data_IF_462285131449
#
_entry.id   IF_462285131449
#
_cell.length_a   1.000
_cell.length_b   1.000
_cell.length_c   1.000
_cell.angle_alpha   90.00
_cell.angle_beta   90.00
_cell.angle_gamma   90.00
#
_symmetry.space_group_name_H-M   'P 1'
#
loop_
_entity.id
_entity.type
_entity.pdbx_description
1 polymer ?
#
# COMPACT_ATOMS: atom_id res chain seq x y z
N UNK A 1 14.79 11.10 28.02
CA UNK A 1 13.09 10.48 28.50
C UNK A 1 12.93 11.03 27.11
N UNK A 2 11.80 10.62 26.34
CA UNK A 2 11.19 10.71 25.09
C UNK A 2 11.72 11.00 23.79
N UNK A 3 11.91 9.77 23.35
CA UNK A 3 12.01 9.48 21.87
C UNK A 3 10.99 9.23 21.02
N UNK A 4 9.74 8.41 21.81
CA UNK A 4 9.10 7.93 21.17
C UNK A 4 7.79 8.43 20.52
N UNK A 5 7.41 10.10 20.97
CA UNK A 5 6.99 10.69 20.67
C UNK A 5 6.88 11.04 18.98
N UNK A 6 7.99 11.04 18.20
CA UNK A 6 8.37 12.10 17.18
C UNK A 6 7.99 10.66 15.81
N UNK A 7 8.06 9.25 15.99
CA UNK A 7 7.57 8.67 14.93
C UNK A 7 6.15 8.49 14.53
N UNK A 8 5.30 8.35 15.45
CA UNK A 8 3.73 8.38 15.05
C UNK A 8 3.43 9.94 14.38
N UNK A 9 4.04 10.83 14.77
CA UNK A 9 4.05 12.40 14.18
C UNK A 9 4.09 12.10 12.55
N UNK A 10 5.00 11.58 12.58
CA UNK A 10 5.90 11.31 10.95
C UNK A 10 5.07 10.48 10.68
N UNK A 11 4.38 8.89 10.69
CA UNK A 11 3.35 8.40 10.20
C UNK A 11 2.38 8.81 9.98
N UNK A 12 2.04 9.68 10.44
CA UNK A 12 0.48 10.39 10.19
C UNK A 12 0.68 11.53 9.13
N UNK A 13 1.49 11.79 9.09
CA UNK A 13 2.17 12.85 7.73
C UNK A 13 2.32 12.32 6.74
N UNK A 14 3.15 11.16 6.67
CA UNK A 14 2.70 10.22 5.19
C UNK A 14 1.37 9.71 5.10
N UNK A 15 0.75 9.32 5.63
CA UNK A 15 -0.74 8.79 5.46
C UNK A 15 -1.72 10.10 5.07
N UNK A 16 -1.09 11.62 5.49
CA UNK A 16 -1.59 12.93 4.87
C UNK A 16 -1.53 13.13 3.51
N UNK A 17 0.22 12.83 2.90
CA UNK A 17 0.39 12.99 1.66
C UNK A 17 -0.14 12.04 0.66
N UNK A 18 -0.16 11.20 0.97
CA UNK A 18 -1.10 9.99 -0.07
C UNK A 18 -2.49 10.08 0.37
N UNK A 19 -3.10 10.57 1.08
CA UNK A 19 -4.71 11.34 1.03
C UNK A 19 -4.84 12.41 0.21
N UNK A 20 -3.47 13.71 0.52
CA UNK A 20 -4.01 14.51 -0.51
C UNK A 20 -3.63 14.01 -1.97
N UNK A 21 -2.86 13.20 -2.29
CA UNK A 21 -2.48 12.75 -3.83
C UNK A 21 -3.98 12.01 -4.11
N UNK A 22 -4.52 11.28 -3.21
CA UNK A 22 -6.08 10.77 -3.62
C UNK A 22 -7.16 11.79 -3.99
N UNK A 23 -7.00 12.63 -3.15
CA UNK A 23 -8.22 13.92 -3.01
C UNK A 23 -8.52 14.89 -4.19
N UNK A 24 -7.27 15.38 -4.48
CA UNK A 24 -6.62 16.10 -5.68
C UNK A 24 -7.23 16.10 -6.88
N UNK A 25 -7.40 14.28 -6.91
CA UNK A 25 -7.97 13.13 -8.69
C UNK A 25 -9.41 13.22 -8.67
N UNK A 26 -10.25 13.85 -7.97
CA UNK A 26 -11.43 14.12 -7.91
C UNK A 26 -12.05 14.69 -9.13
N UNK A 27 -11.84 15.75 -9.97
CA UNK A 27 -11.66 16.40 -11.01
C UNK A 27 -10.97 16.22 -12.06
N UNK A 28 -9.94 15.04 -12.36
CA UNK A 28 -9.74 15.05 -13.91
C UNK A 28 -9.34 13.40 -14.13
N UNK A 29 -10.68 13.01 -14.54
CA UNK A 29 -10.35 11.66 -15.45
C UNK A 29 -9.91 11.95 -17.24
N UNK A 30 -8.39 12.88 -17.45
CA UNK A 30 -8.02 12.75 -19.06
C UNK A 30 -8.03 11.29 -18.97
N UNK A 31 -8.67 10.79 -20.13
CA UNK A 31 -8.20 9.49 -20.99
C UNK A 31 -7.08 9.97 -21.47
N UNK A 32 -6.09 9.17 -21.36
CA UNK A 32 -4.80 9.23 -21.80
C UNK A 32 -4.46 8.55 -22.84
N UNK A 33 -4.10 8.90 -24.61
CA UNK A 33 -3.52 7.77 -25.16
C UNK A 33 -2.26 6.84 -24.62
N UNK A 34 -2.23 5.92 -25.12
CA UNK A 34 -1.31 5.05 -25.33
C UNK A 34 0.01 5.71 -25.79
N UNK A 35 1.03 6.06 -24.68
CA UNK A 35 2.06 6.75 -24.68
C UNK A 35 3.23 5.25 -25.32
N UNK A 36 3.86 5.61 -26.59
CA UNK A 36 4.52 4.58 -27.01
C UNK A 36 5.80 4.85 -26.55
N UNK A 37 6.07 3.88 -24.66
CA UNK A 37 7.34 4.56 -24.11
C UNK A 37 8.64 3.46 -24.69
N UNK A 38 9.32 4.10 -25.61
CA UNK A 38 10.49 3.28 -25.30
C UNK A 38 11.24 2.83 -23.91
N UNK A 39 11.77 2.25 -24.12
CA UNK A 39 11.77 1.47 -22.60
C UNK A 39 13.18 2.83 -22.26
N UNK A 40 13.23 2.86 -21.27
CA UNK A 40 14.64 3.62 -20.51
C UNK A 40 15.60 2.55 -20.79
N UNK A 41 16.78 3.79 -20.62
CA UNK A 41 17.98 2.49 -21.12
C UNK A 41 18.50 1.88 -19.69
N UNK A 42 19.09 0.75 -19.48
CA UNK A 42 19.47 0.21 -18.17
C UNK A 42 20.76 0.94 -17.96
N UNK A 43 20.66 1.10 -16.08
CA UNK A 43 21.87 2.18 -15.79
C UNK A 43 23.45 1.12 -16.35
N UNK A 44 24.73 1.98 -15.89
CA UNK A 44 25.79 1.34 -16.38
C UNK A 44 26.36 0.63 -15.34
N UNK A 45 26.92 -0.46 -15.98
CA UNK A 45 27.65 -1.01 -15.06
C UNK A 45 28.68 -0.70 -13.92
N UNK A 46 29.78 0.29 -14.19
CA UNK A 46 30.11 1.01 -13.56
C UNK A 46 29.41 1.83 -12.29
N UNK A 47 27.93 2.46 -12.83
CA UNK A 47 27.09 2.85 -11.85
C UNK A 47 26.64 2.04 -10.61
N UNK A 48 26.11 0.48 -11.13
CA UNK A 48 25.58 0.02 -10.54
C UNK A 48 27.39 -0.16 -9.70
N UNK A 49 27.84 -0.46 -10.02
CA UNK A 49 29.43 -1.10 -9.09
C UNK A 49 29.65 -0.06 -8.33
N UNK A 50 29.47 1.13 -8.25
CA UNK A 50 29.66 2.51 -7.24
C UNK A 50 28.99 2.26 -6.60
N UNK A 51 27.48 1.89 -6.55
CA UNK A 51 26.20 2.17 -5.67
C UNK A 51 26.55 0.89 -4.30
N UNK A 52 27.78 0.65 -4.70
CA UNK A 52 27.92 -0.57 -3.41
C UNK A 52 28.81 0.25 -2.19
N UNK A 53 29.64 1.47 -2.42
CA UNK A 53 29.93 2.23 -1.59
C UNK A 53 29.12 3.29 -1.07
N UNK A 54 27.69 3.67 -1.79
CA UNK A 54 26.99 4.65 -0.91
C UNK A 54 26.22 4.52 0.48
N UNK A 55 25.92 5.52 0.84
CA UNK A 55 25.11 5.40 2.38
C UNK A 55 23.97 5.83 2.35
N UNK A 56 23.39 5.59 3.16
CA UNK A 56 21.78 6.16 3.18
C UNK A 56 21.97 7.59 3.34
N UNK A 57 21.27 8.25 3.13
CA UNK A 57 21.16 9.73 3.16
C UNK A 57 20.43 10.03 4.62
N UNK A 58 20.96 11.29 5.04
CA UNK A 58 19.79 12.01 5.89
C UNK A 58 18.99 13.35 4.67
N UNK A 59 17.62 12.53 4.75
CA UNK A 59 16.85 12.88 3.91
C UNK A 59 16.73 14.71 3.62
N UNK A 60 16.58 15.09 5.22
CA UNK A 60 16.57 16.54 4.84
C UNK A 60 17.89 17.19 4.70
N UNK A 61 19.04 17.11 5.28
CA UNK A 61 20.22 17.15 4.26
C UNK A 61 20.73 17.53 2.94
N UNK A 62 19.92 15.91 2.20
CA UNK A 62 19.90 15.75 0.71
C UNK A 62 18.87 17.15 0.08
N UNK A 63 17.65 16.84 0.30
CA UNK A 63 17.14 18.00 -0.23
C UNK A 63 17.68 19.41 0.10
N UNK A 64 18.23 19.67 0.84
CA UNK A 64 18.61 21.22 1.13
C UNK A 64 19.74 21.10 0.24
N UNK A 65 20.90 19.97 -0.06
CA UNK A 65 21.84 20.27 -0.71
C UNK A 65 21.84 19.74 -2.00
N UNK A 66 20.60 19.10 -2.52
CA UNK A 66 20.23 18.70 -3.69
C UNK A 66 20.37 19.67 -4.97
N UNK A 67 20.26 20.69 -4.77
CA UNK A 67 20.11 21.43 -6.17
C UNK A 67 21.80 22.25 -6.17
N UNK A 68 22.38 21.78 -5.24
CA UNK A 68 24.00 22.16 -5.53
C UNK A 68 25.40 21.02 -5.51
N UNK A 69 24.56 20.12 -5.72
CA UNK A 69 24.80 18.94 -6.31
C UNK A 69 25.56 18.63 -7.63
N UNK A 70 26.73 18.32 -8.22
CA UNK A 70 26.96 17.98 -9.52
C UNK A 70 26.23 17.49 -10.01
N UNK A 71 26.42 17.98 -11.41
CA UNK A 71 25.06 17.52 -12.65
C UNK A 71 25.12 16.02 -12.88
N UNK A 72 26.56 15.57 -12.74
CA UNK A 72 26.87 14.18 -13.05
C UNK A 72 26.36 13.10 -11.90
N UNK A 73 26.50 13.25 -10.50
CA UNK A 73 25.72 12.76 -9.88
C UNK A 73 24.32 12.24 -9.93
N UNK A 74 24.52 11.04 -9.97
CA UNK A 74 22.40 10.26 -10.00
C UNK A 74 22.35 9.65 -8.78
N UNK A 75 20.85 9.20 -8.32
CA UNK A 75 20.32 8.28 -7.03
C UNK A 75 19.94 7.14 -7.87
N UNK A 76 20.32 5.99 -7.84
CA UNK A 76 19.55 4.73 -7.37
C UNK A 76 18.41 5.02 -6.93
N UNK A 77 16.85 4.79 -7.44
CA UNK A 77 16.02 5.03 -6.11
C UNK A 77 15.02 3.65 -6.78
N UNK A 78 14.81 3.22 -6.21
CA UNK A 78 13.56 1.63 -5.75
C UNK A 78 12.48 2.19 -5.91
N UNK A 79 11.48 1.98 -6.29
CA UNK A 79 10.20 2.20 -6.40
C UNK A 79 9.37 0.47 -6.74
N UNK A 80 8.30 0.36 -5.56
CA UNK A 80 7.71 -0.82 -5.39
C UNK A 80 6.30 -0.39 -5.16
N UNK A 81 5.75 0.56 -5.08
CA UNK A 81 4.48 0.84 -5.27
C UNK A 81 3.69 2.06 -6.29
N UNK A 82 3.15 2.84 -6.18
CA UNK A 82 2.62 3.97 -7.00
C UNK A 82 3.66 5.01 -7.83
N UNK A 83 4.44 4.98 -7.73
CA UNK A 83 5.79 5.02 -8.07
C UNK A 83 6.54 4.24 -9.56
N UNK A 84 5.88 3.12 -9.76
CA UNK A 84 5.59 1.65 -10.66
C UNK A 84 5.15 2.37 -12.10
N UNK A 85 4.19 3.35 -11.67
CA UNK A 85 2.71 3.84 -12.48
C UNK A 85 3.68 5.17 -13.16
N UNK A 86 4.08 4.61 -14.61
CA UNK A 86 4.69 6.14 -15.17
C UNK A 86 3.37 7.16 -15.31
N UNK A 87 2.90 7.20 -15.31
CA UNK A 87 1.61 8.74 -15.17
C UNK A 87 1.75 9.30 -13.70
N UNK A 88 2.41 8.50 -13.22
CA UNK A 88 2.66 9.34 -11.33
C UNK A 88 4.16 9.73 -11.41
N UNK A 89 5.11 8.95 -12.36
CA UNK A 89 6.43 9.04 -12.11
C UNK A 89 6.97 10.18 -13.17
N UNK A 90 6.54 9.74 -14.11
CA UNK A 90 6.58 10.59 -15.68
C UNK A 90 5.84 12.23 -15.74
N UNK A 91 4.62 11.14 -15.67
CA UNK A 91 3.79 12.38 -15.64
C UNK A 91 3.03 13.42 -14.59
N UNK A 92 2.87 13.12 -13.61
CA UNK A 92 2.07 14.06 -12.43
C UNK A 92 3.41 14.28 -11.58
N UNK A 93 4.48 13.76 -11.70
CA UNK A 93 6.13 14.28 -10.63
C UNK A 93 6.64 14.70 -11.98
N UNK A 94 6.63 14.94 -13.37
CA UNK A 94 6.93 15.08 -14.52
C UNK A 94 9.15 14.21 -14.32
N UNK A 95 9.29 13.18 -13.50
CA UNK A 95 10.24 12.98 -13.34
C UNK A 95 11.02 12.05 -14.42
N UNK A 96 11.99 12.30 -15.12
CA UNK A 96 12.91 11.43 -16.26
C UNK A 96 14.13 10.30 -16.38
N UNK A 97 13.63 9.20 -15.93
CA UNK A 97 14.51 8.57 -14.88
C UNK A 97 15.40 8.52 -16.27
N UNK A 98 17.03 8.59 -15.87
CA UNK A 98 18.02 8.45 -16.76
C UNK A 98 18.22 7.00 -17.67
N UNK A 99 18.01 6.02 -16.59
CA UNK A 99 18.11 4.59 -17.09
C UNK A 99 17.39 4.06 -15.61
N UNK A 100 16.72 2.80 -16.03
CA UNK A 100 15.91 1.75 -15.07
C UNK A 100 16.29 0.17 -15.26
N UNK A 101 16.40 -0.45 -14.11
CA UNK A 101 16.45 -2.00 -14.24
C UNK A 101 15.16 -2.49 -13.21
N UNK A 102 14.06 -4.10 -13.55
CA UNK A 102 13.97 -4.57 -12.59
C UNK A 102 14.80 -5.27 -12.18
N UNK A 103 14.23 -5.49 -10.46
CA UNK A 103 14.87 -6.32 -9.05
C UNK A 103 14.20 -7.10 -8.59
N UNK A 104 14.78 -7.90 -7.59
CA UNK A 104 14.24 -8.54 -6.40
C UNK A 104 15.32 -7.89 -5.64
N UNK A 105 14.27 -7.69 -4.38
CA UNK A 105 14.74 -7.22 -2.64
C UNK A 105 14.56 -8.25 -1.57
N UNK A 106 15.45 -9.33 -1.71
CA UNK A 106 15.37 -10.09 -0.79
C UNK A 106 14.77 -10.04 0.89
N UNK A 107 15.69 -8.87 1.08
CA UNK A 107 15.19 -8.35 2.28
C UNK A 107 14.06 -7.16 2.92
N UNK A 108 13.05 -7.24 1.81
CA UNK A 108 11.56 -6.41 1.86
C UNK A 108 10.89 -6.99 1.19
N UNK A 109 9.46 -7.16 2.24
CA UNK A 109 8.01 -7.24 1.55
C UNK A 109 7.40 -5.85 1.34
N UNK A 110 6.45 -5.98 0.04
CA UNK A 110 5.79 -4.90 0.21
C UNK A 110 4.40 -5.38 1.07
N UNK A 111 4.14 -4.28 1.87
CA UNK A 111 2.78 -4.20 3.04
C UNK A 111 2.08 -3.29 2.07
N UNK A 112 0.55 -3.38 2.90
CA UNK A 112 -0.35 -1.88 2.98
C UNK A 112 -1.10 -1.76 4.26
N UNK A 113 -0.11 -1.33 5.43
CA UNK A 113 -0.15 -0.82 6.49
C UNK A 113 -0.45 0.50 6.73
N UNK A 114 0.17 1.15 5.49
CA UNK A 114 0.09 2.73 5.74
C UNK A 114 -1.33 2.93 5.75
N UNK A 115 -1.90 3.89 6.97
CA UNK A 115 -3.35 4.02 6.63
C UNK A 115 -3.81 5.16 5.77
N UNK A 116 -4.97 5.27 5.19
CA UNK A 116 -5.11 6.20 4.57
C UNK A 116 -6.46 6.72 4.80
N UNK A 117 -7.60 7.27 3.65
CA UNK A 117 -9.06 7.58 4.43
C UNK A 117 -10.00 6.42 4.60
N UNK A 118 -10.52 6.23 5.50
CA UNK A 118 -11.93 5.74 5.77
C UNK A 118 -13.01 5.42 4.74
N UNK A 119 -13.10 4.23 3.96
CA UNK A 119 -14.28 4.02 3.23
C UNK A 119 -14.06 4.75 1.66
N UNK A 120 -12.71 5.05 1.41
CA UNK A 120 -12.49 5.39 0.03
C UNK A 120 -10.74 5.44 -0.52
N UNK A 121 -9.86 5.24 0.31
CA UNK A 121 -8.67 4.74 0.39
C UNK A 121 -8.18 4.22 1.02
N UNK A 122 -8.39 3.14 2.27
CA UNK A 122 -8.06 2.73 3.21
C UNK A 122 -6.77 2.79 3.99
N UNK A 123 -6.13 1.83 2.67
CA UNK A 123 -4.41 2.12 3.23
C UNK A 123 -3.57 2.12 1.58
N UNK A 124 -2.60 2.33 1.85
CA UNK A 124 -1.47 2.44 0.75
C UNK A 124 -0.64 1.71 1.03
N UNK A 125 0.65 1.09 0.38
CA UNK A 125 1.50 0.06 0.31
C UNK A 125 3.08 0.60 0.87
N UNK A 126 3.81 -0.33 1.41
CA UNK A 126 4.29 0.53 2.69
C UNK A 126 5.66 -0.88 2.42
N UNK A 127 6.87 -0.62 2.71
CA UNK A 127 7.67 -1.65 2.75
C UNK A 127 8.37 -1.91 4.01
N UNK A 128 8.39 -3.40 5.17
CA UNK A 128 8.58 -3.88 5.88
C UNK A 128 9.93 -4.75 5.68
N UNK A 129 10.62 -4.84 6.11
CA UNK A 129 11.64 -5.53 6.79
C UNK A 129 11.10 -7.36 6.57
N UNK A 130 11.63 -8.12 5.60
CA UNK A 130 11.53 -9.55 5.28
C UNK A 130 12.56 -10.59 6.15
N UNK A 131 12.10 -11.35 6.93
CA UNK A 131 12.56 -12.60 7.52
C UNK A 131 12.47 -13.84 6.78
N UNK A 132 13.39 -14.39 5.74
CA UNK A 132 13.14 -15.76 5.09
C UNK A 132 12.99 -16.57 5.64
N UNK A 133 13.42 -17.29 6.87
CA UNK A 133 13.08 -17.97 7.69
C UNK A 133 11.70 -18.39 8.39
N UNK A 134 11.26 -16.93 8.56
CA UNK A 134 9.67 -16.92 9.14
C UNK A 134 8.70 -16.67 8.27
N UNK A 135 9.30 -16.98 7.03
CA UNK A 135 8.39 -16.50 5.58
C UNK A 135 8.36 -17.54 4.85
N UNK A 136 8.16 -18.94 5.23
CA UNK A 136 8.50 -20.07 4.43
C UNK A 136 7.37 -20.31 3.15
N UNK A 137 7.59 -20.68 1.79
CA UNK A 137 6.94 -20.77 1.02
C UNK A 137 5.65 -22.05 1.50
N UNK A 138 4.26 -21.97 1.81
CA UNK A 138 3.77 -23.32 1.89
C UNK A 138 3.83 -24.13 1.02
N UNK A 139 4.52 -25.04 1.15
CA UNK A 139 4.59 -26.09 0.21
C UNK A 139 2.79 -26.70 0.23
N UNK A 140 2.52 -26.59 -0.95
CA UNK A 140 1.22 -27.31 -1.33
C UNK A 140 0.13 -26.28 -2.41
N UNK A 141 0.72 -24.75 -2.31
CA UNK A 141 -0.03 -23.78 -3.07
C UNK A 141 -0.24 -23.41 -4.23
N UNK A 142 0.47 -24.52 -5.07
CA UNK A 142 0.93 -24.70 -6.35
C UNK A 142 -0.24 -26.15 -6.83
N UNK A 143 -1.37 -25.76 -7.21
CA UNK A 143 -1.46 -26.64 -8.41
C UNK A 143 -2.38 -27.77 -7.72
N UNK A 144 -3.68 -27.44 -7.19
CA UNK A 144 -4.94 -28.10 -8.07
C UNK A 144 -6.26 -27.39 -8.15
N UNK A 145 -6.23 -26.27 -9.41
CA UNK A 145 -7.54 -26.38 -9.47
C UNK A 145 -8.11 -27.18 -10.28
N UNK A 146 -8.68 -28.18 -9.19
CA UNK A 146 -9.74 -29.22 -9.35
C UNK A 146 -10.79 -28.74 -10.00
N UNK A 147 -11.36 -28.69 -11.33
CA UNK A 147 -12.61 -28.10 -11.88
C UNK A 147 -14.02 -28.72 -11.02
N UNK A 148 -13.92 -29.28 -10.35
CA UNK A 148 -14.54 -30.36 -9.31
C UNK A 148 -15.24 -29.58 -8.28
N UNK A 149 -13.90 -28.82 -7.55
CA UNK A 149 -13.94 -28.09 -6.57
C UNK A 149 -15.25 -26.64 -6.35
N UNK A 150 -15.71 -25.77 -7.54
CA UNK A 150 -16.33 -25.23 -7.85
C UNK A 150 -17.48 -25.83 -7.89
N UNK A 151 -18.08 -27.26 -7.75
CA UNK A 151 -19.69 -27.93 -7.60
C UNK A 151 -19.61 -28.46 -6.78
N UNK A 152 -18.31 -28.63 -5.29
CA UNK A 152 -18.67 -29.37 -4.11
C UNK A 152 -18.28 -27.71 -3.33
N UNK A 153 -19.84 -26.99 -2.84
CA UNK A 153 -19.44 -26.03 -1.95
C UNK A 153 -19.02 -26.76 -0.29
N UNK A 154 -17.85 -27.13 -0.29
CA UNK A 154 -16.69 -27.66 0.92
C UNK A 154 -16.19 -26.67 1.19
N UNK A 155 -16.43 -25.64 2.28
CA UNK A 155 -15.63 -24.76 3.11
C UNK A 155 -14.05 -25.47 2.92
N UNK A 156 -13.83 -24.63 1.84
CA UNK A 156 -12.11 -23.83 2.16
C UNK A 156 -12.07 -23.23 3.69
N UNK A 157 -12.02 -23.56 4.72
CA UNK A 157 -11.23 -22.64 5.77
C UNK A 157 -10.70 -21.46 5.26
N UNK A 158 -11.68 -20.31 5.97
CA UNK A 158 -11.30 -18.99 5.40
C UNK A 158 -9.94 -18.61 4.83
N UNK A 159 -10.68 -17.60 3.94
CA UNK A 159 -9.36 -17.37 2.74
C UNK A 159 -8.90 -16.01 3.55
N UNK A 160 -7.64 -16.46 4.36
CA UNK A 160 -6.57 -15.39 5.04
C UNK A 160 -6.34 -13.93 3.65
N UNK A 161 -6.77 -12.79 4.44
CA UNK A 161 -6.64 -11.94 2.63
C UNK A 161 -5.40 -12.40 2.34
N UNK A 162 -5.35 -12.64 1.08
CA UNK A 162 -4.28 -13.14 0.19
C UNK A 162 -2.85 -12.22 -0.09
N UNK A 163 -2.87 -11.02 0.72
CA UNK A 163 -1.40 -10.41 1.12
C UNK A 163 -0.15 -11.49 1.23
N UNK A 164 -0.60 -12.74 2.01
CA UNK A 164 0.50 -13.36 2.20
C UNK A 164 0.97 -14.34 1.93
N UNK A 165 0.53 -14.50 0.42
CA UNK A 165 0.90 -15.63 -1.09
C UNK A 165 2.17 -15.06 -1.28
N UNK A 166 2.80 -13.95 -1.11
CA UNK A 166 3.92 -13.75 -1.86
C UNK A 166 5.10 -13.67 -0.85
N UNK A 167 5.94 -14.83 -0.98
CA UNK A 167 6.94 -15.23 0.13
C UNK A 167 8.35 -14.65 -0.96
N UNK A 168 8.40 -14.41 -2.03
CA UNK A 168 9.67 -14.37 -2.27
C UNK A 168 9.53 -12.54 -2.08
N UNK A 169 11.40 -12.15 -2.17
CA UNK A 169 11.67 -11.36 -2.36
C UNK A 169 10.93 -9.77 -2.80
N UNK A 170 10.71 -8.75 -2.30
CA UNK A 170 10.43 -7.59 -2.87
C UNK A 170 10.36 -7.59 -4.44
N UNK A 171 9.46 -7.21 -5.35
CA UNK A 171 10.11 -6.86 -7.05
C UNK A 171 9.55 -5.23 -6.53
N UNK A 172 10.43 -4.87 -7.78
CA UNK A 172 10.07 -3.29 -8.10
C UNK A 172 10.85 -3.16 -9.31
N UNK A 173 11.19 -1.57 -9.65
CA UNK A 173 12.09 -1.50 -10.40
C UNK A 173 13.10 0.01 -9.66
N UNK A 174 14.38 -0.28 -10.36
CA UNK A 174 15.30 0.86 -9.55
C UNK A 174 15.03 1.84 -11.17
N UNK A 175 14.95 3.14 -10.38
CA UNK A 175 15.02 4.20 -11.65
C UNK A 175 16.41 4.85 -11.71
N UNK A 176 17.53 5.14 -12.04
CA UNK A 176 18.43 6.44 -11.94
C UNK A 176 17.30 8.24 -12.25
N UNK A 177 17.89 8.44 -11.34
CA UNK A 177 17.26 9.76 -11.40
C UNK A 177 18.35 10.73 -11.01
N UNK A 178 18.11 12.11 -11.02
CA UNK A 178 19.30 13.20 -10.68
C UNK A 178 18.72 13.18 -9.39
N UNK A 179 20.12 14.34 -8.54
CA UNK A 179 19.82 14.48 -7.33
C UNK A 179 18.09 15.65 -6.97
N UNK A 180 17.95 16.56 -7.58
CA UNK A 180 16.93 17.21 -7.85
C UNK A 180 15.88 16.83 -8.40
N UNK A 181 15.48 15.79 -8.57
CA UNK A 181 14.44 14.92 -9.18
C UNK A 181 14.17 13.93 -7.77
N UNK A 182 14.91 13.20 -7.01
CA UNK A 182 15.04 12.75 -6.12
C UNK A 182 14.75 13.29 -4.72
N UNK A 183 15.51 14.55 -4.86
CA UNK A 183 14.65 15.27 -3.43
C UNK A 183 12.92 15.86 -4.04
N UNK A 184 12.55 16.14 -5.15
CA UNK A 184 11.16 15.98 -5.79
C UNK A 184 10.31 14.67 -5.35
N UNK A 185 11.20 13.53 -5.43
CA UNK A 185 10.24 12.67 -4.75
C UNK A 185 10.30 12.45 -3.51
N UNK A 186 10.94 12.92 -2.31
CA UNK A 186 10.98 12.82 -1.22
C UNK A 186 10.22 14.22 -0.44
N UNK A 187 10.33 14.95 -1.12
CA UNK A 187 9.33 16.61 -0.92
C UNK A 187 7.44 15.69 -1.12
N UNK A 188 7.33 15.19 -2.13
CA UNK A 188 5.84 14.49 -2.65
C UNK A 188 5.63 13.50 -1.88
N UNK A 189 6.40 12.99 -1.13
CA UNK A 189 6.05 11.32 -0.39
C UNK A 189 6.16 11.45 0.78
N UNK A 190 6.52 12.66 1.44
CA UNK A 190 6.26 12.84 2.92
C UNK A 190 7.45 13.93 3.79
N UNK A 191 7.82 14.87 2.66
CA UNK A 191 8.49 16.14 3.00
C UNK A 191 10.10 15.72 3.89
N UNK A 192 10.25 14.34 3.16
CA UNK A 192 11.79 13.84 4.18
C UNK A 192 11.74 14.07 6.30
N UNK A 193 10.40 14.09 6.32
CA UNK A 193 10.08 13.91 7.49
C UNK A 193 9.31 12.94 8.04
N UNK A 194 9.41 11.52 7.63
CA UNK A 194 8.95 10.48 7.68
C UNK A 194 9.34 9.24 7.16
N UNK A 195 9.44 8.91 5.90
CA UNK A 195 10.26 8.29 4.91
C UNK A 195 11.86 8.02 5.89
N UNK A 196 12.67 6.92 6.05
CA UNK A 196 14.03 7.07 6.44
C UNK A 196 14.57 6.57 4.85
N UNK A 197 15.67 7.15 4.59
CA UNK A 197 16.17 6.61 3.35
C UNK A 197 16.83 5.48 3.78
N UNK A 198 17.05 4.48 3.49
CA UNK A 198 17.27 3.20 3.50
C UNK A 198 17.85 2.57 2.23
N UNK A 199 18.78 2.16 2.50
CA UNK A 199 19.89 1.76 1.18
C UNK A 199 19.58 0.22 1.27
N UNK A 200 19.44 -0.52 0.04
CA UNK A 200 18.46 -1.97 0.19
C UNK A 200 19.28 -2.74 -0.63
N UNK A 201 20.18 -3.90 -0.89
CA UNK A 201 20.56 -4.84 -2.17
C UNK A 201 19.49 -4.94 -2.91
N UNK A 202 19.54 -4.50 -4.32
CA UNK A 202 18.86 -4.60 -5.30
C UNK A 202 19.64 -5.80 -6.00
N UNK A 203 18.85 -7.15 -6.46
CA UNK A 203 19.60 -7.85 -7.43
C UNK A 203 18.74 -7.76 -8.87
N UNK A 204 19.17 -7.94 -10.00
CA UNK A 204 18.50 -7.53 -10.61
C UNK A 204 17.95 -9.11 -11.55
N UNK A 205 16.45 -8.79 -12.22
CA UNK A 205 16.24 -9.97 -12.56
C UNK A 205 17.01 -10.45 -13.79
N UNK A 206 16.94 -11.47 -13.95
CA UNK A 206 17.84 -12.58 -14.52
C UNK A 206 17.43 -12.02 -16.14
N UNK A 207 15.80 -12.26 -16.75
CA UNK A 207 15.57 -12.34 -18.13
C UNK A 207 14.58 -10.13 -17.96
N UNK A 208 14.66 -10.05 -19.43
CA UNK A 208 13.84 -9.08 -19.27
C UNK A 208 12.66 -9.22 -19.68
N UNK A 209 12.31 -10.85 -20.03
CA UNK A 209 11.22 -11.63 -20.21
C UNK A 209 10.21 -11.80 -19.03
N UNK A 210 9.06 -11.42 -19.22
CA UNK A 210 8.23 -11.50 -18.57
C UNK A 210 7.78 -12.84 -17.73
N UNK A 211 7.61 -13.95 -18.75
CA UNK A 211 7.54 -15.06 -18.45
C UNK A 211 8.42 -15.36 -17.80
N UNK A 212 9.95 -15.24 -17.36
CA UNK A 212 10.79 -16.15 -16.59
C UNK A 212 10.41 -15.65 -14.98
N UNK A 213 10.32 -16.92 -14.49
CA UNK A 213 10.03 -17.43 -13.18
C UNK A 213 10.32 -16.37 -12.36
N UNK A 214 10.65 -16.00 -11.28
CA UNK A 214 11.37 -15.64 -10.09
C UNK A 214 11.98 -16.40 -9.33
N UNK A 215 13.12 -16.27 -9.01
CA UNK A 215 13.88 -17.38 -7.81
C UNK A 215 13.25 -16.97 -6.56
N UNK A 216 13.25 -17.62 -5.63
CA UNK A 216 13.08 -17.68 -4.36
C UNK A 216 14.24 -17.05 -3.60
N UNK A 217 15.37 -17.32 -4.47
CA UNK A 217 16.49 -16.65 -3.89
C UNK A 217 17.33 -16.29 -5.13
N UNK A 218 17.35 -14.74 -4.90
CA UNK A 218 18.42 -14.58 -6.32
C UNK A 218 19.75 -14.62 -6.35
N UNK A 219 20.63 -15.22 -7.50
CA UNK A 219 21.84 -15.61 -7.33
C UNK A 219 22.18 -13.96 -8.54
N UNK A 220 22.23 -13.63 -9.29
CA UNK A 220 23.04 -12.31 -10.08
C UNK A 220 23.61 -11.94 -8.36
N UNK A 221 24.71 -10.57 -8.75
CA UNK A 221 25.10 -9.93 -7.81
C UNK A 221 24.17 -8.89 -7.51
N UNK A 222 24.15 -8.50 -6.22
CA UNK A 222 23.68 -6.99 -6.12
C UNK A 222 24.06 -6.00 -6.38
N UNK A 223 23.38 -4.62 -6.38
CA UNK A 223 23.82 -3.70 -6.66
C UNK A 223 23.19 -2.47 -5.20
N UNK A 224 23.10 -1.67 -5.00
CA UNK A 224 22.49 -0.78 -3.87
C UNK A 224 21.58 0.13 -4.07
N UNK A 225 20.33 0.78 -3.72
CA UNK A 225 19.89 1.46 -4.19
C UNK A 225 18.97 2.42 -2.63
N UNK A 226 18.90 3.21 -3.00
CA UNK A 226 17.44 4.05 -1.86
C UNK A 226 16.30 4.03 -2.24
N UNK A 227 15.84 3.82 -0.95
CA UNK A 227 14.03 3.86 -0.81
C UNK A 227 13.33 4.21 0.36
N UNK A 228 12.87 4.73 -0.06
CA UNK A 228 11.98 5.35 1.36
C UNK A 228 10.87 4.23 2.15
N UNK A 229 11.25 4.21 3.46
CA UNK A 229 10.82 3.10 4.40
C UNK A 229 10.28 4.00 5.47
N UNK A 230 9.07 3.65 5.73
CA UNK A 230 8.80 3.77 6.96
C UNK A 230 8.42 3.01 7.91
N UNK A 231 9.56 2.89 8.98
CA UNK A 231 9.76 1.82 10.10
C UNK A 231 8.22 1.61 10.05
N UNK A 232 8.04 0.38 10.53
CA UNK A 232 7.08 -0.21 11.81
C UNK A 232 7.66 0.32 13.12
N UNK A 233 7.25 0.59 14.03
CA UNK A 233 7.93 0.63 15.07
C UNK A 233 8.11 -0.47 15.70
N UNK A 234 9.04 -0.63 17.09
CA UNK A 234 9.03 -2.06 17.48
C UNK A 234 7.53 -2.57 18.58
N UNK A 235 7.92 -3.85 18.70
CA UNK A 235 6.69 -4.25 19.53
C UNK A 235 7.39 -3.99 20.74
N UNK A 236 6.46 -3.06 22.00
CA UNK A 236 6.74 -3.11 23.20
C UNK A 236 6.94 -1.69 23.92
N UNK A 237 6.29 -0.28 23.00
CA UNK A 237 5.96 0.53 22.97
C UNK A 237 4.20 0.61 23.26
N UNK A 238 3.41 0.73 24.30
CA UNK A 238 2.28 0.36 24.62
C UNK A 238 1.97 1.33 23.58
N UNK A 239 1.09 1.13 22.89
CA UNK A 239 0.16 1.83 20.97
C UNK A 239 -0.31 3.37 22.09
N UNK A 240 0.49 4.06 22.13
CA UNK A 240 0.02 5.92 21.88
C UNK A 240 -0.26 5.95 20.35
N UNK A 241 -1.25 6.39 20.22
CA UNK A 241 -2.22 6.74 19.26
C UNK A 241 -2.83 5.63 18.49
N UNK A 242 -3.76 5.95 18.21
CA UNK A 242 -4.95 5.12 16.63
C UNK A 242 -4.06 5.19 15.07
N UNK A 243 -3.01 5.57 15.05
CA UNK A 243 -2.66 6.02 13.95
C UNK A 243 -1.85 4.82 13.11
N UNK A 244 -1.71 3.87 14.49
CA UNK A 244 -1.07 2.37 14.45
C UNK A 244 -2.85 1.97 13.97
N UNK A 245 -2.91 0.95 12.64
CA UNK A 245 -3.62 0.21 12.68
C UNK A 245 -3.43 -0.99 13.50
N UNK A 246 -4.41 -1.74 14.70
CA UNK A 246 -4.05 -2.78 15.15
C UNK A 246 -3.51 -4.16 14.87
N UNK A 247 -4.24 -4.30 13.54
CA UNK A 247 -3.47 -5.33 12.77
C UNK A 247 -2.87 -4.94 11.43
N UNK A 248 -1.58 -4.94 10.90
CA UNK A 248 -1.10 -3.92 9.93
C UNK A 248 -1.88 -4.99 8.47
N UNK A 249 -2.28 -5.83 8.47
CA UNK A 249 -2.86 -6.78 7.62
C UNK A 249 -4.08 -6.94 7.58
N UNK A 250 -4.85 -6.55 8.42
CA UNK A 250 -6.59 -6.39 8.52
C UNK A 250 -6.96 -5.34 6.99
N UNK A 251 -6.51 -4.35 6.51
CA UNK A 251 -6.94 -3.24 5.73
C UNK A 251 -6.84 -3.39 4.23
N UNK A 252 -8.06 -3.28 3.66
CA UNK A 252 -7.67 -3.43 2.21
C UNK A 252 -7.19 -2.48 1.29
N UNK A 253 -6.66 -2.31 0.49
CA UNK A 253 -6.37 -1.10 -0.58
C UNK A 253 -7.65 -0.97 -1.37
N UNK A 254 -7.62 0.27 -1.79
CA UNK A 254 -8.68 0.84 -2.74
C UNK A 254 -8.63 0.14 -3.99
N UNK A 255 -9.50 -0.16 -4.85
CA UNK A 255 -9.92 -0.96 -6.17
C UNK A 255 -8.67 0.04 -7.13
N UNK A 256 -8.74 1.54 -7.03
CA UNK A 256 -8.14 2.56 -7.61
C UNK A 256 -6.99 2.34 -7.64
N UNK A 257 -6.20 2.25 -6.19
CA UNK A 257 -4.67 2.31 -5.85
C UNK A 257 -4.05 1.11 -6.27
N UNK A 258 -4.75 -0.09 -5.89
CA UNK A 258 -4.10 -1.42 -6.76
C UNK A 258 -3.86 -1.43 -8.19
N UNK A 259 -5.19 -1.06 -9.00
CA UNK A 259 -5.08 -0.73 -10.56
C UNK A 259 -3.71 0.40 -11.18
N UNK A 260 -3.64 1.25 -10.42
CA UNK A 260 -2.34 2.17 -10.13
C UNK A 260 -1.12 1.26 -10.44
N UNK A 261 -1.01 0.34 -9.30
CA UNK A 261 0.26 -0.72 -9.14
C UNK A 261 0.37 -1.22 -10.39
N UNK A 262 -0.55 -2.23 -10.22
CA UNK A 262 -0.74 -3.11 -11.73
C UNK A 262 -0.62 -2.81 -13.06
N UNK A 263 -1.13 -1.94 -13.35
CA UNK A 263 -1.13 -1.25 -14.31
C UNK A 263 0.92 -0.48 -14.78
N UNK A 264 1.50 0.15 -13.61
CA UNK A 264 2.65 0.34 -13.41
C UNK A 264 3.58 -0.92 -13.55
N UNK A 265 2.99 -2.29 -12.86
CA UNK A 265 3.75 -3.46 -12.91
C UNK A 265 3.78 -3.90 -14.54
N UNK A 266 2.83 -3.74 -15.07
CA UNK A 266 2.81 -4.07 -16.46
C UNK A 266 3.55 -2.93 -17.16
N UNK A 267 3.53 -1.58 -17.18
CA UNK A 267 4.31 -0.96 -17.81
C UNK A 267 5.52 -0.79 -17.63
N UNK A 268 6.00 -1.66 -16.43
CA UNK A 268 7.60 -1.58 -16.28
C UNK A 268 8.11 -2.94 -16.79
N UNK A 269 7.04 -3.96 -17.35
CA UNK A 269 7.35 -5.07 -17.61
C UNK A 269 7.88 -6.18 -16.90
N UNK A 270 7.23 -5.98 -15.71
CA UNK A 270 7.65 -6.77 -14.21
C UNK A 270 7.51 -8.60 -14.49
N UNK A 271 8.04 -9.24 -14.13
CA UNK A 271 6.98 -11.00 -14.09
C UNK A 271 5.98 -11.04 -13.98
N UNK A 272 5.12 -11.89 -14.99
CA UNK A 272 3.97 -11.57 -14.64
C UNK A 272 3.66 -12.98 -13.46
N UNK A 273 4.18 -13.51 -13.48
CA UNK A 273 4.21 -14.29 -11.65
C UNK A 273 3.95 -13.13 -10.74
N UNK A 274 4.23 -11.88 -10.59
CA UNK A 274 4.26 -11.26 -9.34
C UNK A 274 3.23 -10.02 -10.02
N UNK A 275 2.63 -9.75 -11.50
CA UNK A 275 1.71 -9.14 -12.36
C UNK A 275 0.14 -9.85 -11.29
N UNK A 276 0.44 -11.58 -11.50
CA UNK A 276 -0.47 -12.14 -10.93
C UNK A 276 -1.10 -12.11 -9.64
N UNK A 277 0.01 -12.33 -8.76
CA UNK A 277 -0.38 -11.92 -7.26
C UNK A 277 -0.48 -10.37 -6.75
N UNK A 278 -0.02 -9.49 -7.71
CA UNK A 278 -0.83 -8.26 -7.40
C UNK A 278 -2.35 -7.89 -7.74
N UNK A 279 -2.75 -9.06 -9.50
CA UNK A 279 -3.98 -8.81 -9.35
C UNK A 279 -5.02 -9.47 -8.53
N UNK A 280 -4.20 -10.61 -7.78
CA UNK A 280 -4.69 -11.30 -6.78
C UNK A 280 -5.67 -10.63 -5.23
N UNK A 281 -4.77 -9.55 -5.01
CA UNK A 281 -5.10 -8.74 -3.87
C UNK A 281 -6.49 -8.43 -4.22
N UNK A 282 -7.60 -8.06 -3.42
CA UNK A 282 -8.66 -8.26 -3.14
C UNK A 282 -9.12 -6.53 -2.83
N UNK A 283 -9.29 -6.15 -3.59
CA UNK A 283 -9.57 -4.55 -3.30
C UNK A 283 -10.68 -4.36 -2.18
N UNK A 284 -10.78 -3.00 -1.34
CA UNK A 284 -11.60 -2.66 -0.69
C UNK A 284 -12.80 -2.59 -1.92
N UNK A 285 -13.78 -2.79 -1.07
CA UNK A 285 -15.09 -2.25 -1.79
C UNK A 285 -16.56 -1.77 -0.78
N UNK A 286 -17.21 -0.92 -1.10
CA UNK A 286 -17.95 -0.42 -0.07
C UNK A 286 -19.63 -1.68 -0.39
N UNK A 287 -20.10 -2.83 0.28
CA UNK A 287 -21.38 -4.00 -0.28
C UNK A 287 -22.46 -3.31 0.55
N UNK A 288 -22.53 -2.20 1.52
CA UNK A 288 -23.90 -2.36 1.85
C UNK A 288 -24.61 -0.39 1.67
N UNK A 289 -25.09 -0.59 1.42
CA UNK A 289 -25.98 1.27 1.39
C UNK A 289 -25.55 2.07 3.00
N UNK A 290 -25.55 1.05 3.77
CA UNK A 290 -25.40 1.92 5.14
C UNK A 290 -23.38 2.61 5.07
N UNK A 291 -22.84 1.72 4.74
CA UNK A 291 -21.21 1.98 4.30
C UNK A 291 -21.15 3.15 3.34
N UNK A 292 -22.33 3.15 2.45
CA UNK A 292 -22.12 3.77 1.32
C UNK A 292 -22.88 5.41 2.10
N UNK A 293 -24.01 5.41 2.79
CA UNK A 293 -23.50 6.45 3.79
C UNK A 293 -22.84 7.08 4.66
N UNK A 294 -22.27 6.21 5.28
CA UNK A 294 -20.89 6.49 5.84
C UNK A 294 -19.67 7.18 4.89
N UNK A 295 -19.58 7.00 3.81
CA UNK A 295 -18.60 7.06 3.53
C UNK A 295 -19.25 8.46 2.78
N UNK A 296 -20.59 9.18 2.52
CA UNK A 296 -20.73 10.46 1.98
C UNK A 296 -20.93 11.40 3.36
N UNK A 297 -21.40 10.69 4.42
CA UNK A 297 -21.18 11.64 5.59
C UNK A 297 -19.88 11.65 5.98
N UNK A 298 -18.39 10.48 6.70
CA UNK A 298 -17.48 11.04 6.68
C UNK A 298 -16.58 12.00 5.61
N UNK A 299 -16.59 11.82 4.11
CA UNK A 299 -16.09 12.46 3.10
C UNK A 299 -16.53 14.00 3.25
N UNK A 300 -17.87 14.59 3.55
CA UNK A 300 -18.24 15.81 3.84
C UNK A 300 -17.90 16.08 5.09
N UNK A 301 -17.34 15.46 6.13
CA UNK A 301 -16.72 15.99 7.45
C UNK A 301 -15.08 16.22 7.04
N UNK A 302 -14.70 15.12 7.04
CA UNK A 302 -13.51 15.71 6.90
C UNK A 302 -12.37 15.74 5.77
N UNK A 303 -13.03 15.14 4.46
CA UNK A 303 -12.03 15.85 3.53
C UNK A 303 -11.86 17.44 3.33
N UNK A 304 -12.92 18.50 3.21
CA UNK A 304 -13.04 20.12 3.75
C UNK A 304 -11.53 20.81 4.49
N UNK A 305 -11.47 19.76 5.71
CA UNK A 305 -10.74 19.85 6.50
C UNK A 305 -9.39 19.64 6.55
N UNK A 306 -9.19 18.56 5.78
CA UNK A 306 -7.80 17.63 4.74
C UNK A 306 -7.33 18.89 3.86
N UNK A 307 -8.02 19.05 2.86
CA UNK A 307 -7.91 19.72 1.98
C UNK A 307 -7.30 21.71 2.64
N UNK A 308 -8.35 22.02 3.71
CA UNK A 308 -7.62 23.28 4.27
C UNK A 308 -6.54 23.35 5.08
N UNK A 309 -6.31 22.03 5.76
CA UNK A 309 -5.01 21.82 6.18
C UNK A 309 -3.91 21.52 5.33
N UNK A 310 -4.06 20.72 3.50
CA UNK A 310 -2.92 20.89 2.67
C UNK A 310 -2.44 22.21 2.34
N UNK A 311 -3.47 22.85 2.22
CA UNK A 311 -3.62 24.45 1.24
C UNK A 311 -2.72 25.05 2.81
N UNK A 312 -2.90 25.06 3.77
CA UNK A 312 -2.35 25.98 4.87
C UNK A 312 -0.52 25.40 4.50
N UNK A 313 -0.51 24.03 4.66
CA UNK A 313 0.44 23.85 5.19
C UNK A 313 1.65 24.06 3.44
N UNK A 314 1.01 24.00 2.14
CA UNK A 314 1.46 24.81 1.13
C UNK A 314 2.25 26.12 1.09
N UNK A 315 1.41 26.83 2.14
CA UNK A 315 2.22 28.45 2.58
C UNK A 315 3.03 28.18 3.39
N UNK A 316 2.82 27.34 4.16
CA UNK A 316 4.10 27.26 5.60
C UNK A 316 5.22 26.37 4.98
N UNK A 317 5.24 25.63 4.09
CA UNK A 317 6.43 24.88 3.53
C UNK A 317 7.48 25.60 3.42
N UNK A 318 8.50 25.59 4.01
CA UNK A 318 9.60 26.78 3.57
C UNK A 318 10.25 26.27 2.29
N UNK A 319 10.71 26.70 1.75
CA UNK A 319 11.92 26.81 0.58
C UNK A 319 12.82 25.65 0.57
N UNK A 320 12.81 24.79 1.61
CA UNK A 320 13.20 23.34 1.21
C UNK A 320 12.24 22.36 1.14
N UNK A 321 10.94 22.54 1.03
CA UNK A 321 9.77 21.64 0.89
C UNK A 321 9.35 21.67 2.42
N UNK A 322 10.00 21.58 3.22
CA UNK A 322 9.62 20.89 5.32
C UNK A 322 8.57 21.85 5.39
N UNK A 323 7.74 21.67 6.88
CA UNK A 323 6.88 22.03 7.58
C UNK A 323 7.78 22.18 8.72
N UNK A 324 6.90 22.98 9.25
CA UNK A 324 7.35 23.66 10.93
C UNK A 324 7.07 22.65 11.85
N UNK A 325 7.78 22.79 12.80
CA UNK A 325 7.26 21.20 13.86
C UNK A 325 5.75 21.28 14.67
N UNK A 326 5.13 22.83 14.74
CA UNK A 326 4.24 22.79 15.38
C UNK A 326 3.51 22.27 14.12
N UNK A 327 3.37 22.83 12.71
CA UNK A 327 2.34 22.08 11.76
C UNK A 327 2.45 20.59 11.41
N UNK A 328 3.15 20.02 11.72
CA UNK A 328 3.59 18.41 11.77
C UNK A 328 2.68 17.91 13.09
N UNK A 329 2.77 18.28 14.20
CA UNK A 329 2.19 18.02 15.33
C UNK A 329 0.74 18.39 15.15
N UNK A 330 0.06 19.50 14.46
CA UNK A 330 -1.19 19.94 14.12
C UNK A 330 -1.66 18.64 12.59
N UNK A 331 -1.12 18.44 11.99
CA UNK A 331 -1.75 16.92 10.71
C UNK A 331 -1.69 15.99 11.71
N UNK A 332 -0.43 15.51 12.77
CA UNK A 332 -0.95 14.15 13.41
C UNK A 332 -2.40 14.23 14.45
N UNK A 333 -2.78 15.31 14.55
CA UNK A 333 -3.58 15.65 15.75
C UNK A 333 -4.88 15.52 15.40
N UNK A 334 -5.03 16.23 14.14
CA UNK A 334 -6.19 15.79 12.75
C UNK A 334 -6.30 14.42 12.46
N UNK A 335 -5.04 14.07 11.96
CA UNK A 335 -5.31 12.35 11.79
C UNK A 335 -5.60 11.62 12.43
N UNK A 336 -5.41 11.82 13.99
CA UNK A 336 -5.89 11.39 14.69
C UNK A 336 -6.98 11.18 15.36
N UNK A 337 -7.67 12.17 15.09
CA UNK A 337 -9.09 12.79 14.98
C UNK A 337 -10.24 12.16 14.06
N UNK A 338 -9.15 11.97 12.70
CA UNK A 338 -9.93 11.55 11.47
C UNK A 338 -9.94 9.80 12.43
N UNK A 339 -8.86 9.19 12.75
CA UNK A 339 -9.27 7.53 12.84
C UNK A 339 -9.55 7.61 14.13
N UNK A 340 -9.53 8.02 15.43
CA UNK A 340 -10.59 8.15 16.68
C UNK A 340 -11.85 8.48 16.40
N UNK A 341 -12.20 9.45 15.26
CA UNK A 341 -13.64 9.43 15.12
C UNK A 341 -14.53 8.51 14.24
N UNK A 342 -13.60 7.45 13.37
CA UNK A 342 -13.95 6.40 12.50
C UNK A 342 -14.29 4.97 13.11
N UNK A 343 -13.00 5.06 14.21
CA UNK A 343 -12.97 3.87 15.13
C UNK A 343 -14.66 3.76 16.21
N UNK A 344 -14.68 5.14 16.49
CA UNK A 344 -15.65 5.35 17.98
C UNK A 344 -17.01 5.84 17.42
N UNK A 345 -17.22 6.15 15.92
CA UNK A 345 -18.20 6.31 15.42
C UNK A 345 -19.00 6.13 14.34
N UNK A 346 -17.95 6.02 13.27
CA UNK A 346 -18.52 5.73 12.11
C UNK A 346 -18.46 4.13 11.88
N UNK A 347 -17.78 3.88 12.18
CA UNK A 347 -17.38 1.68 11.93
C UNK A 347 -18.21 1.40 12.56
N UNK A 348 -18.98 1.55 14.01
CA UNK A 348 -20.18 0.63 14.51
C UNK A 348 -21.37 1.63 13.76
N UNK A 349 -21.25 2.95 13.68
CA UNK A 349 -23.04 3.56 13.20
C UNK A 349 -22.87 2.86 11.30
N UNK A 350 -21.93 2.75 10.62
CA UNK A 350 -22.10 2.63 9.31
C UNK A 350 -21.38 1.41 8.67
N UNK A 351 -20.97 0.83 9.43
CA UNK A 351 -20.07 -0.60 9.13
C UNK A 351 -18.57 -0.20 8.79
N UNK A 352 -17.91 -1.14 8.67
CA UNK A 352 -16.27 -1.49 8.18
C UNK A 352 -15.96 -0.38 6.83
N UNK A 353 -14.97 0.64 7.51
CA UNK A 353 -14.87 1.61 6.37
C UNK A 353 -13.16 1.39 5.77
N UNK A 354 -12.46 -0.01 6.42
CA UNK A 354 -11.27 -0.16 5.95
C UNK A 354 -11.15 -2.20 5.10
N UNK A 355 -12.56 -2.45 4.98
CA UNK A 355 -12.35 -3.82 4.95
C UNK A 355 -13.93 -4.13 4.31
N UNK A 356 -14.30 -4.97 3.02
CA UNK A 356 -15.01 -5.17 2.49
C UNK A 356 -16.00 -6.18 3.38
N UNK A 357 -17.33 -6.12 3.58
CA UNK A 357 -17.63 -6.87 4.86
C UNK A 357 -18.41 -8.19 4.12
N UNK A 358 -18.13 -9.56 4.68
CA UNK A 358 -18.34 -10.37 3.86
C UNK A 358 -16.57 -11.64 3.67
N UNK A 359 -15.40 -10.84 4.17
CA UNK A 359 -14.60 -11.57 4.29
C UNK A 359 -13.84 -11.84 5.87
N UNK A 360 -14.66 -11.29 6.61
CA UNK A 360 -14.92 -12.12 8.26
C UNK A 360 -15.88 -12.99 8.86
N UNK A 361 -15.40 -13.62 9.39
CA UNK A 361 -15.51 -14.86 10.01
C UNK A 361 -16.54 -14.68 11.50
N UNK A 362 -16.56 -13.27 11.86
CA UNK A 362 -17.18 -13.03 13.25
C UNK A 362 -18.48 -12.44 13.34
N UNK A 363 -18.77 -11.65 12.13
CA UNK A 363 -20.34 -11.01 12.25
C UNK A 363 -21.34 -11.51 12.16
N UNK A 364 -21.40 -12.56 12.03
CA UNK A 364 -22.66 -13.08 11.88
C UNK A 364 -23.04 -13.81 13.28
N UNK A 365 -23.11 -12.78 14.15
CA UNK A 365 -23.39 -13.70 15.86
C UNK A 365 -24.21 -12.18 15.99
N UNK A 366 -25.36 -11.89 15.68
CA UNK A 366 -26.77 -11.24 16.51
C UNK A 366 -27.63 -12.24 16.26
N UNK A 367 -28.19 -12.99 17.26
CA UNK A 367 -29.60 -14.08 17.54
C UNK A 367 -30.93 -13.58 16.83
N UNK A 368 -31.31 -13.82 15.42
CA UNK A 368 -32.55 -14.13 15.48
C UNK A 368 -33.22 -14.50 16.01
N UNK A 369 -34.23 -14.94 16.62
CA UNK A 369 -34.43 -16.00 17.89
C UNK A 369 -35.17 -16.78 16.42
N UNK A 370 -35.60 -18.07 16.66
CA UNK A 370 -36.42 -18.76 15.94
C UNK A 370 -37.69 -18.74 16.67
N UNK A 371 -38.86 -18.13 15.62
CA UNK A 371 -40.10 -18.33 15.80
C UNK A 371 -40.59 -19.47 15.30
N UNK A 372 -41.13 -19.89 16.11
CA UNK A 372 -41.66 -21.30 16.66
C UNK A 372 -43.35 -21.71 15.34
N UNK A 373 -42.82 -21.74 14.04
CA UNK A 373 -44.08 -21.98 13.55
C UNK A 373 -44.42 -23.46 13.54
N UNK A 374 -45.80 -23.91 14.15
CA UNK A 374 -46.30 -25.01 14.74
C UNK A 374 -46.68 -25.31 13.63
N UNK A 375 -45.99 -26.91 12.94
CA UNK A 375 -46.69 -27.42 11.92
C UNK A 375 -47.72 -28.39 12.67
N UNK A 376 -49.14 -27.95 12.18
CA UNK A 376 -49.84 -28.72 11.76
C UNK A 376 -49.90 -30.42 11.51
N UNK A 377 -49.73 -31.52 12.27
CA UNK A 377 -49.85 -32.88 12.13
C UNK A 377 -51.31 -32.84 11.84
N UNK A 378 -51.59 -33.60 10.22
CA UNK A 378 -52.65 -34.31 9.78
C UNK A 378 -52.66 -35.43 10.43
N UNK A 379 -53.62 -35.88 10.96
CA UNK A 379 -54.61 -36.99 11.21
C UNK A 379 -55.18 -37.60 9.77
N UNK A 380 -54.92 -38.86 9.68
CA UNK A 380 -55.21 -39.27 9.02
C UNK A 380 -56.33 -40.72 9.55
N UNK A 381 -57.74 -40.45 9.17
CA UNK A 381 -58.68 -41.26 9.79
C UNK A 381 -58.92 -42.41 8.94
N UNK A 382 -58.47 -43.61 9.50
CA UNK A 382 -58.76 -44.81 8.98
C UNK A 382 -59.99 -45.43 9.71
N UNK A 383 -60.78 -45.23 9.27
CA UNK A 383 -62.63 -45.81 9.57
C UNK A 383 -62.80 -47.04 8.82
N UNK A 384 -62.94 -48.23 9.98
CA UNK A 384 -63.26 -49.45 9.99
C UNK A 384 -64.64 -49.19 10.07
N UNK A 385 -65.55 -49.61 9.52
CA UNK A 385 -67.13 -50.53 9.89
C UNK A 385 -67.37 -51.78 10.01
N UNK A 386 -68.48 -52.09 10.10
CA UNK A 386 -68.12 -53.81 11.05
C UNK A 386 -69.37 -54.29 10.39
N UNK A 387 -69.13 -55.77 10.13
CA UNK A 387 -70.13 -56.84 9.81
C UNK A 387 -69.84 -57.38 8.36
#
# INVERSE_FOLDING_TARGET
>A
MSVSGDHSSERAVISAYCVSHAIARGRSQQQQQPCQHLPSPRPSASRLASSLNEAPYCLKSFVEEAAFRRKEETVLYLAYGSNLAARKFKGERGIKPLSQINVQVPSLRMTFDLPGVPYSEPCFANSARRDPNNDPPKEGAATKYDEKSALLGQSVKEQDYRKNRWHKGMIGVVYEVTPEDYAHIIATEGGGSAYQDILVACHPLDSSDPDAPVPQDPFLPPFKAHTLFAPAEPEGDEPEHHLRRPDPDYAQASARYLKLITDGAAECNLPYEYQDYLLSLQPYTITTKKQRMGQIAFTATWVPIVILLFTFAKMFTDKNGQLPTWAKKMFATVFQAVWTSYDNAYKPLFGDGERTLGDSPDENGSARSPQTSRRRERRSDVEKSPV
#
